data_IF_710243413719
#
_entry.id   IF_710243413719
#
_cell.length_a   1.000
_cell.length_b   1.000
_cell.length_c   1.000
_cell.angle_alpha   90.00
_cell.angle_beta   90.00
_cell.angle_gamma   90.00
#
_symmetry.space_group_name_H-M   'P 1'
#
loop_
_entity.id
_entity.type
_entity.pdbx_description
1 polymer ?
#
# COMPACT_ATOMS: atom_id res chain seq x y z
N UNK A 1 -16.57 11.78 -9.62
CA UNK A 1 -16.20 13.22 -9.29
C UNK A 1 -16.74 13.77 -8.66
N UNK A 2 -18.02 14.12 -7.93
CA UNK A 2 -18.37 14.73 -7.08
C UNK A 2 -17.92 13.92 -5.80
N UNK A 3 -18.36 12.36 -5.54
CA UNK A 3 -17.66 11.96 -4.50
C UNK A 3 -16.13 11.90 -4.44
N UNK A 4 -14.92 12.54 -5.31
CA UNK A 4 -13.70 12.81 -4.80
C UNK A 4 -13.99 14.20 -4.26
N UNK A 5 -14.11 15.54 -4.83
CA UNK A 5 -14.75 16.78 -4.66
C UNK A 5 -14.99 16.37 -2.97
N UNK A 6 -15.90 15.03 -2.50
CA UNK A 6 -15.97 15.19 -0.86
C UNK A 6 -14.72 14.96 0.16
N UNK A 7 -13.32 14.68 -0.53
CA UNK A 7 -12.38 14.26 0.27
C UNK A 7 -11.54 15.42 0.16
N UNK A 8 -11.44 16.70 -0.78
CA UNK A 8 -10.82 17.18 -0.62
C UNK A 8 -11.15 18.59 0.65
N UNK A 9 -11.97 18.68 1.24
CA UNK A 9 -12.20 19.34 2.31
C UNK A 9 -11.40 20.71 1.99
N UNK A 10 -11.14 21.36 3.44
CA UNK A 10 -10.35 22.51 3.26
C UNK A 10 -9.51 22.61 2.39
N UNK A 11 -8.99 22.09 1.57
CA UNK A 11 -7.98 22.35 0.67
C UNK A 11 -9.30 23.03 -0.58
N UNK A 12 -9.98 22.83 -0.65
CA UNK A 12 -10.64 23.87 -2.05
C UNK A 12 -10.99 24.97 -1.35
N UNK A 13 -10.82 25.88 -0.11
CA UNK A 13 -11.25 27.34 0.29
C UNK A 13 -11.05 28.28 -0.48
N UNK A 14 -9.58 28.18 -1.78
CA UNK A 14 -9.38 29.06 -2.64
C UNK A 14 -10.17 28.87 -4.02
N UNK A 15 -10.82 27.71 -4.14
CA UNK A 15 -11.32 27.22 -5.35
C UNK A 15 -12.91 27.00 -5.29
N UNK A 16 -13.69 27.27 -4.11
CA UNK A 16 -14.75 27.37 -3.65
C UNK A 16 -15.71 28.21 -4.64
N UNK A 17 -15.27 29.32 -5.23
CA UNK A 17 -16.24 30.35 -6.04
C UNK A 17 -16.34 29.34 -7.62
N UNK A 18 -14.96 28.69 -7.77
CA UNK A 18 -15.04 28.06 -9.29
C UNK A 18 -16.05 26.29 -9.12
N UNK A 19 -16.14 25.72 -7.95
CA UNK A 19 -16.66 24.71 -8.17
C UNK A 19 -18.22 24.72 -7.47
N UNK A 20 -18.56 25.63 -6.72
CA UNK A 20 -19.53 25.38 -6.24
C UNK A 20 -20.82 26.49 -7.16
N UNK A 21 -20.87 26.70 -8.32
CA UNK A 21 -21.41 26.96 -9.41
C UNK A 21 -21.91 25.73 -10.21
N UNK A 22 -21.32 25.15 -10.44
CA UNK A 22 -21.10 23.46 -11.23
C UNK A 22 -22.12 22.61 -10.68
N UNK A 23 -21.68 22.70 -9.08
CA UNK A 23 -22.35 21.72 -8.37
C UNK A 23 -23.67 22.41 -7.96
N UNK A 24 -24.58 23.81 -7.79
CA UNK A 24 -25.51 24.11 -7.77
C UNK A 24 -26.12 24.07 -9.39
N UNK A 25 -25.66 24.10 -10.11
CA UNK A 25 -26.66 23.70 -11.67
C UNK A 25 -27.05 22.40 -11.44
N UNK A 26 -25.92 21.80 -10.91
CA UNK A 26 -26.21 20.33 -11.00
C UNK A 26 -27.40 19.23 -10.59
N UNK A 27 -27.71 19.95 -9.40
CA UNK A 27 -28.82 19.78 -8.78
C UNK A 27 -30.12 20.64 -8.99
N UNK A 28 -30.28 21.88 -9.27
CA UNK A 28 -30.98 22.93 -9.94
C UNK A 28 -31.34 22.57 -11.41
N UNK A 29 -30.75 22.12 -11.99
CA UNK A 29 -31.18 21.91 -13.38
C UNK A 29 -32.61 20.44 -13.29
N UNK A 30 -33.62 20.88 -14.60
CA UNK A 30 -34.71 19.67 -14.04
C UNK A 30 -33.89 18.71 -15.17
N UNK A 31 -33.03 18.30 -16.01
CA UNK A 31 -32.63 17.87 -17.68
C UNK A 31 -31.46 16.50 -16.73
N UNK A 32 -31.02 16.79 -15.53
CA UNK A 32 -30.03 15.88 -14.74
C UNK A 32 -30.84 14.59 -13.99
N UNK A 33 -30.24 13.60 -14.33
CA UNK A 33 -31.06 12.51 -13.75
C UNK A 33 -31.09 12.61 -12.21
N UNK A 34 -32.03 12.11 -11.68
CA UNK A 34 -32.36 12.26 -10.17
C UNK A 34 -30.92 11.64 -9.17
N UNK A 35 -30.34 10.86 -9.60
CA UNK A 35 -29.22 10.66 -9.08
C UNK A 35 -28.09 11.46 -8.64
N UNK A 36 -27.91 11.87 -9.73
CA UNK A 36 -26.70 12.95 -10.04
C UNK A 36 -27.20 14.04 -8.82
N UNK A 37 -28.43 14.56 -9.32
CA UNK A 37 -29.06 15.65 -8.48
C UNK A 37 -28.96 15.60 -6.79
N UNK A 38 -29.16 13.94 -6.46
CA UNK A 38 -29.09 13.72 -5.00
C UNK A 38 -27.86 13.89 -4.86
N UNK A 39 -26.60 12.90 -5.39
CA UNK A 39 -25.37 13.12 -5.03
C UNK A 39 -24.56 14.61 -4.83
N UNK A 40 -24.91 15.53 -5.68
CA UNK A 40 -24.78 16.56 -5.68
C UNK A 40 -25.15 17.40 -4.59
N UNK A 41 -26.37 17.47 -3.90
CA UNK A 41 -26.64 17.55 -2.57
C UNK A 41 -26.29 17.06 -1.54
N UNK A 42 -26.07 15.69 -1.52
CA UNK A 42 -25.38 15.08 -0.79
C UNK A 42 -23.39 15.72 -0.67
N UNK A 43 -23.00 16.12 -1.60
CA UNK A 43 -21.72 16.61 -1.80
C UNK A 43 -21.56 18.25 -1.10
N UNK A 44 -23.07 18.83 -1.28
CA UNK A 44 -22.61 20.18 -0.69
C UNK A 44 -23.29 19.81 0.86
N UNK A 45 -24.06 19.27 1.60
CA UNK A 45 -23.95 18.80 2.69
C UNK A 45 -22.51 18.65 3.32
N UNK A 46 -21.73 17.32 2.62
CA UNK A 46 -20.48 17.37 3.22
C UNK A 46 -19.47 18.61 3.16
N UNK A 47 -19.48 19.26 2.48
CA UNK A 47 -18.33 20.52 2.07
C UNK A 47 -18.79 21.42 3.01
N UNK A 48 -20.31 21.29 3.76
CA UNK A 48 -20.67 22.58 5.08
C UNK A 48 -19.82 22.37 5.95
N UNK A 49 -19.46 20.63 5.89
CA UNK A 49 -18.92 20.46 7.69
C UNK A 49 -17.20 21.17 7.59
N UNK A 50 -16.93 21.19 6.24
CA UNK A 50 -15.20 21.68 6.03
C UNK A 50 -14.58 23.52 5.44
N UNK A 51 -15.71 23.62 4.51
CA UNK A 51 -15.79 24.68 4.28
C UNK A 51 -16.21 25.82 4.59
N UNK A 52 -15.90 27.39 4.73
CA UNK A 52 -17.17 28.42 5.10
C UNK A 52 -18.01 28.81 3.97
N UNK A 53 -19.12 28.43 3.37
CA UNK A 53 -20.71 29.10 2.46
C UNK A 53 -20.94 30.07 3.00
N UNK A 54 -20.22 31.04 3.99
CA UNK A 54 -21.06 32.00 4.56
C UNK A 54 -21.44 33.09 3.48
N UNK A 55 -20.20 33.46 2.05
CA UNK A 55 -20.35 34.07 0.94
C UNK A 55 -21.16 33.72 -0.04
N UNK A 56 -21.73 32.40 0.21
CA UNK A 56 -22.15 31.53 -1.09
C UNK A 56 -23.62 31.43 -0.51
N UNK A 57 -24.15 31.37 0.61
CA UNK A 57 -25.76 31.51 1.45
C UNK A 57 -26.66 31.90 0.13
N UNK A 58 -26.84 32.22 -0.79
CA UNK A 58 -28.01 32.92 -1.42
C UNK A 58 -27.54 31.94 -2.80
N UNK A 59 -26.84 31.94 -3.10
CA UNK A 59 -26.14 31.15 -4.76
C UNK A 59 -26.40 29.75 -4.16
N UNK A 60 -26.85 29.31 -2.96
CA UNK A 60 -27.03 27.66 -2.37
C UNK A 60 -28.50 27.71 -1.96
N UNK A 61 -28.89 28.55 -1.07
CA UNK A 61 -30.64 28.50 -0.45
C UNK A 61 -31.38 28.47 -1.98
N UNK A 62 -31.42 29.64 -2.74
CA UNK A 62 -32.62 29.90 -3.39
C UNK A 62 -32.50 28.45 -4.50
N UNK A 63 -31.58 27.75 -5.17
CA UNK A 63 -31.65 26.69 -5.79
C UNK A 63 -32.53 25.43 -5.05
N UNK A 64 -31.67 25.41 -3.89
CA UNK A 64 -32.27 24.53 -2.69
C UNK A 64 -33.93 24.77 -2.65
N UNK A 65 -34.14 26.00 -2.21
CA UNK A 65 -35.69 26.64 -1.96
C UNK A 65 -36.79 25.48 -3.31
N UNK A 66 -35.95 26.53 -4.62
CA UNK A 66 -36.27 25.63 -6.37
C UNK A 66 -36.85 24.37 -5.80
N UNK A 67 -35.75 23.60 -5.77
CA UNK A 67 -35.81 22.40 -5.64
C UNK A 67 -36.74 21.88 -4.56
N UNK A 68 -36.85 22.26 -3.53
CA UNK A 68 -37.73 21.48 -2.59
C UNK A 68 -39.43 22.35 -3.14
N UNK A 69 -39.67 22.90 -3.69
CA UNK A 69 -40.95 23.21 -4.76
C UNK A 69 -41.25 22.55 -5.85
N UNK A 70 -40.21 22.10 -6.54
CA UNK A 70 -40.58 21.32 -7.72
C UNK A 70 -40.17 19.85 -8.07
N UNK A 71 -39.50 19.46 -6.89
CA UNK A 71 -39.16 17.75 -6.83
C UNK A 71 -39.28 17.25 -5.72
N UNK A 72 -40.36 16.62 -5.56
CA UNK A 72 -40.42 15.82 -4.11
C UNK A 72 -39.88 14.62 -3.68
N UNK A 73 -39.17 14.35 -4.41
CA UNK A 73 -38.59 12.78 -4.56
C UNK A 73 -37.25 13.77 -3.59
N UNK A 74 -36.87 14.65 -3.82
CA UNK A 74 -35.45 15.50 -3.47
C UNK A 74 -35.69 16.33 -2.02
N UNK A 75 -36.43 16.23 -1.39
CA UNK A 75 -37.31 16.93 -0.44
C UNK A 75 -36.18 16.74 0.73
N UNK A 76 -36.10 15.45 1.40
CA UNK A 76 -35.07 15.05 2.40
C UNK A 76 -33.87 15.44 2.40
N UNK A 77 -33.25 15.11 1.10
CA UNK A 77 -32.04 15.36 1.26
C UNK A 77 -31.46 17.25 0.81
N UNK A 78 -32.72 17.58 0.07
CA UNK A 78 -32.32 19.22 0.13
C UNK A 78 -32.68 19.79 1.89
N UNK A 79 -33.36 19.20 2.87
CA UNK A 79 -33.67 19.59 4.06
C UNK A 79 -32.73 19.50 4.80
N UNK A 80 -31.90 18.34 4.57
CA UNK A 80 -30.84 17.63 5.52
C UNK A 80 -29.74 18.83 5.05
N UNK A 81 -29.21 19.03 3.60
CA UNK A 81 -28.17 20.21 3.01
C UNK A 81 -28.96 21.11 4.01
N UNK A 82 -29.83 21.55 3.39
CA UNK A 82 -30.28 23.27 4.67
C UNK A 82 -29.81 23.21 5.72
N UNK A 83 -30.23 22.06 6.43
CA UNK A 83 -30.16 22.17 7.74
C UNK A 83 -28.89 22.61 7.87
N UNK A 84 -27.59 21.87 7.57
CA UNK A 84 -26.09 21.80 7.69
C UNK A 84 -26.11 23.01 7.58
N UNK A 85 -26.04 23.53 6.32
CA UNK A 85 -25.96 25.10 5.96
C UNK A 85 -26.54 26.55 7.07
N UNK A 86 -27.72 26.23 7.53
CA UNK A 86 -28.32 27.02 8.65
C UNK A 86 -27.41 26.44 9.27
N UNK A 87 -27.05 25.24 10.25
CA UNK A 87 -25.88 25.27 11.64
C UNK A 87 -24.92 26.19 11.07
N UNK A 88 -24.22 26.27 9.91
CA UNK A 88 -22.77 26.94 9.62
C UNK A 88 -23.72 28.54 9.57
N UNK A 89 -24.41 28.46 8.68
CA UNK A 89 -24.82 30.55 8.93
C UNK A 89 -25.08 31.05 10.21
N UNK A 90 -25.43 30.13 11.14
CA UNK A 90 -26.20 30.35 12.24
C UNK A 90 -27.46 31.86 12.16
N UNK A 91 -26.93 32.92 12.73
CA UNK A 91 -27.54 34.12 12.71
C UNK A 91 -27.77 34.92 11.65
N UNK A 92 -27.04 34.58 10.63
CA UNK A 92 -26.44 35.00 9.26
C UNK A 92 -27.69 34.47 8.31
N UNK A 93 -28.50 33.53 8.72
CA UNK A 93 -29.65 32.73 7.79
C UNK A 93 -30.91 33.42 8.44
N UNK A 94 -31.16 34.19 9.47
CA UNK A 94 -32.31 35.11 9.90
C UNK A 94 -33.43 35.86 8.79
N UNK A 95 -32.61 36.42 7.41
CA UNK A 95 -33.21 36.59 6.45
C UNK A 95 -33.46 35.92 5.49
N UNK A 96 -33.79 34.75 5.49
CA UNK A 96 -34.00 33.72 4.53
C UNK A 96 -35.47 32.84 5.23
N UNK A 97 -35.62 32.67 6.60
CA UNK A 97 -36.65 32.16 7.18
C UNK A 97 -37.65 32.45 6.42
N UNK A 98 -38.16 33.36 6.05
CA UNK A 98 -39.52 33.45 5.76
C UNK A 98 -39.68 33.07 4.24
N UNK A 99 -38.82 33.58 3.65
CA UNK A 99 -38.41 33.02 2.59
C UNK A 99 -38.89 31.26 2.25
N UNK A 100 -38.28 30.99 2.89
CA UNK A 100 -37.99 29.32 3.15
C UNK A 100 -39.36 28.68 4.19
N UNK A 101 -39.96 29.34 4.90
CA UNK A 101 -40.79 28.89 5.38
C UNK A 101 -42.18 28.96 4.28
N UNK A 102 -42.16 29.57 3.50
CA UNK A 102 -43.25 30.04 2.49
C UNK A 102 -43.38 28.99 2.26
N UNK A 103 -42.22 27.78 1.12
CA UNK A 103 -42.46 26.74 0.51
C UNK A 103 -42.79 25.73 1.16
N UNK A 104 -41.92 25.64 3.13
CA UNK A 104 -42.56 24.60 3.88
C UNK A 104 -43.84 24.38 4.03
N UNK A 105 -44.31 25.51 4.14
CA UNK A 105 -45.97 25.47 4.79
C UNK A 105 -47.26 25.03 3.40
N UNK A 106 -46.40 25.10 1.90
CA UNK A 106 -47.31 25.09 0.77
C UNK A 106 -46.65 23.53 0.68
N UNK A 107 -45.98 23.18 1.09
CA UNK A 107 -46.42 21.69 1.05
C UNK A 107 -45.96 21.01 1.92
N UNK A 108 -45.91 21.47 3.19
CA UNK A 108 -46.34 20.47 4.64
C UNK A 108 -45.29 19.92 4.78
N UNK A 109 -43.84 20.90 4.53
CA UNK A 109 -42.36 19.79 5.17
C UNK A 109 -42.17 20.14 6.44
N UNK A 110 -41.79 18.95 7.04
CA UNK A 110 -41.84 19.16 8.45
C UNK A 110 -40.49 18.44 8.72
N UNK A 111 -39.49 19.03 8.98
CA UNK A 111 -38.07 18.99 9.31
C UNK A 111 -37.60 18.55 10.55
N UNK A 112 -37.46 17.41 11.42
CA UNK A 112 -36.90 18.06 12.91
C UNK A 112 -35.89 18.67 13.13
N UNK A 113 -34.68 18.75 12.58
CA UNK A 113 -33.48 19.24 12.33
C UNK A 113 -33.54 20.06 12.76
N UNK A 114 -34.19 21.07 11.33
CA UNK A 114 -34.64 22.40 10.60
C UNK A 114 -35.19 23.26 11.71
N UNK A 115 -36.40 22.66 12.19
CA UNK A 115 -37.62 23.51 13.11
C UNK A 115 -36.45 23.60 14.19
N UNK A 116 -35.48 22.86 15.20
CA UNK A 116 -34.62 23.26 16.66
C UNK A 116 -33.88 24.24 15.71
N UNK A 117 -32.86 24.12 14.87
CA UNK A 117 -31.86 25.00 14.38
C UNK A 117 -33.05 26.83 14.13
N UNK A 118 -33.60 26.62 13.44
CA UNK A 118 -34.35 27.77 13.65
C UNK A 118 -35.13 28.31 14.86
N UNK A 119 -35.62 27.57 15.30
CA UNK A 119 -35.86 27.81 16.75
C UNK A 119 -34.93 28.36 18.05
N UNK A 120 -33.73 27.82 17.84
CA UNK A 120 -32.44 28.29 17.86
C UNK A 120 -31.71 29.75 17.49
N UNK A 121 -32.34 29.76 16.47
CA UNK A 121 -31.58 31.23 15.93
C UNK A 121 -32.74 32.33 16.14
N UNK A 122 -33.95 32.25 16.33
CA UNK A 122 -35.13 33.06 16.44
C UNK A 122 -34.86 33.16 18.29
N UNK A 123 -34.81 32.30 18.94
CA UNK A 123 -34.71 32.54 20.31
C UNK A 123 -33.23 33.26 20.62
N UNK A 124 -32.35 32.98 19.90
CA UNK A 124 -31.22 33.80 20.61
C UNK A 124 -30.27 33.01 21.36
N UNK A 125 -30.15 31.79 21.74
CA UNK A 125 -29.37 30.99 22.41
C UNK A 125 -27.75 31.07 22.49
N UNK A 126 -27.48 31.18 23.80
CA UNK A 126 -26.02 32.22 24.43
C UNK A 126 -25.15 30.58 23.84
N UNK A 127 -23.81 30.39 23.63
CA UNK A 127 -22.76 29.67 23.42
C UNK A 127 -22.51 28.54 24.79
N UNK A 128 -22.91 28.94 25.76
CA UNK A 128 -22.96 28.05 26.71
C UNK A 128 -23.72 26.88 27.33
N UNK A 129 -24.94 26.51 26.18
CA UNK A 129 -25.44 25.44 26.17
C UNK A 129 -25.26 24.88 24.80
N UNK A 130 -24.07 25.06 23.90
CA UNK A 130 -23.52 24.31 22.88
C UNK A 130 -22.88 22.70 23.34
N UNK A 131 -22.75 22.72 24.15
CA UNK A 131 -21.72 21.46 25.27
C UNK A 131 -22.65 20.53 25.97
N UNK A 132 -24.24 20.95 25.98
CA UNK A 132 -24.71 19.70 26.98
C UNK A 132 -26.04 19.06 26.06
N UNK A 133 -26.13 19.41 24.33
CA UNK A 133 -26.97 18.84 24.17
C UNK A 133 -26.84 17.15 23.21
N UNK A 134 -27.14 16.32 23.39
CA UNK A 134 -27.03 14.72 23.33
C UNK A 134 -27.29 14.59 21.79
N UNK A 135 -27.95 15.54 20.98
CA UNK A 135 -28.70 15.44 19.36
C UNK A 135 -26.80 15.67 18.85
N UNK A 136 -26.12 16.83 19.16
CA UNK A 136 -24.84 17.63 19.10
C UNK A 136 -23.74 16.25 18.27
N UNK A 137 -23.73 15.59 19.96
CA UNK A 137 -22.65 14.83 19.93
C UNK A 137 -22.89 13.47 19.13
N UNK A 138 -24.15 13.19 19.33
CA UNK A 138 -24.72 12.02 18.55
C UNK A 138 -24.52 11.90 16.63
N UNK A 139 -24.61 13.40 16.25
CA UNK A 139 -24.62 13.87 14.84
C UNK A 139 -23.21 13.59 14.28
N UNK A 140 -22.24 14.16 15.10
CA UNK A 140 -21.03 14.12 15.18
C UNK A 140 -19.74 12.55 15.09
N UNK A 141 -20.88 12.04 15.97
CA UNK A 141 -20.22 10.28 15.67
C UNK A 141 -20.90 9.67 15.05
N UNK A 142 -22.21 9.66 14.86
CA UNK A 142 -22.74 9.00 13.77
C UNK A 142 -22.49 8.99 11.95
N UNK A 143 -21.91 10.23 11.83
CA UNK A 143 -21.74 10.70 10.51
C UNK A 143 -20.05 10.71 9.86
N UNK A 144 -19.29 10.88 11.27
CA UNK A 144 -17.52 10.30 10.99
C UNK A 144 -17.65 8.63 10.62
N UNK A 145 -18.38 7.65 11.09
CA UNK A 145 -18.32 6.52 10.68
C UNK A 145 -18.85 6.61 8.94
N UNK A 146 -19.35 7.38 8.39
CA UNK A 146 -19.69 7.23 6.67
C UNK A 146 -18.53 7.79 5.82
N UNK A 147 -17.28 8.24 6.67
CA UNK A 147 -16.01 9.05 6.13
C UNK A 147 -15.15 7.45 6.40
N UNK A 148 -15.73 6.59 6.64
CA UNK A 148 -14.46 5.47 7.00
C UNK A 148 -14.89 4.15 5.77
N UNK A 149 -15.81 4.07 5.62
CA UNK A 149 -16.03 3.03 4.24
C UNK A 149 -15.44 3.39 3.19
N UNK A 150 -14.72 4.75 3.07
CA UNK A 150 -13.72 4.22 1.51
C UNK A 150 -12.39 4.81 2.01
N UNK A 151 -12.05 5.44 3.01
CA UNK A 151 -10.94 5.36 3.46
C UNK A 151 -10.36 3.61 3.86
N UNK A 152 -10.10 3.00 2.92
CA UNK A 152 -8.82 2.09 3.30
C UNK A 152 -7.63 2.62 4.04
N UNK A 153 -7.75 2.53 5.14
CA UNK A 153 -6.65 3.52 6.41
C UNK A 153 -6.02 2.95 5.69
N UNK A 154 -4.23 3.64 6.65
CA UNK A 154 -3.23 3.39 5.76
C UNK A 154 -2.84 1.67 6.28
N UNK A 155 -2.50 1.02 5.07
CA UNK A 155 -2.39 0.09 4.81
C UNK A 155 -1.53 -0.60 6.29
N UNK A 156 -2.22 -0.99 7.18
CA UNK A 156 -1.43 -1.40 8.45
C UNK A 156 -0.49 -2.61 7.93
N UNK A 157 1.10 -2.59 7.48
CA UNK A 157 1.97 -3.33 7.15
C UNK A 157 1.84 -4.34 8.35
N UNK A 158 0.44 -4.94 9.05
CA UNK A 158 1.08 -5.89 9.54
C UNK A 158 1.30 -7.18 9.18
N UNK A 159 2.30 -8.27 9.76
CA UNK A 159 2.91 -8.88 9.34
C UNK A 159 2.32 -9.61 7.76
N UNK A 160 2.98 -9.49 6.34
CA UNK A 160 2.12 -10.35 5.24
C UNK A 160 1.77 -11.22 5.62
N UNK A 161 0.72 -11.71 5.36
CA UNK A 161 0.21 -13.25 5.36
C UNK A 161 0.98 -14.49 4.70
N UNK A 162 1.93 -15.11 5.29
CA UNK A 162 2.72 -15.75 4.61
C UNK A 162 1.91 -16.88 3.35
N UNK A 163 2.27 -16.76 2.19
CA UNK A 163 1.85 -17.48 1.63
C UNK A 163 2.05 -19.18 1.28
N UNK A 164 1.33 -19.76 1.10
CA UNK A 164 1.76 -21.24 0.42
C UNK A 164 2.99 -21.61 -0.17
N UNK A 165 3.64 -22.04 0.09
CA UNK A 165 4.85 -22.54 -1.02
C UNK A 165 4.60 -23.72 -1.57
N UNK A 166 4.51 -24.06 -2.92
CA UNK A 166 4.85 -25.23 -3.00
C UNK A 166 5.97 -25.87 -3.38
N UNK A 167 6.65 -26.88 -2.72
CA UNK A 167 7.85 -27.76 -2.57
C UNK A 167 8.26 -28.70 -3.70
N UNK A 168 7.16 -28.94 -4.61
CA UNK A 168 7.22 -30.07 -5.69
C UNK A 168 7.71 -29.16 -7.08
N UNK A 169 7.23 -27.47 -7.27
CA UNK A 169 7.20 -26.80 -8.01
C UNK A 169 9.41 -26.80 -8.34
N UNK A 170 9.58 -26.06 -6.66
CA UNK A 170 10.59 -25.52 -6.17
C UNK A 170 11.87 -27.29 -6.78
N UNK A 171 11.28 -28.39 -6.73
CA UNK A 171 11.82 -30.04 -6.89
C UNK A 171 12.24 -29.77 -8.02
N UNK A 172 11.56 -29.86 -8.91
CA UNK A 172 11.61 -29.78 -10.59
C UNK A 172 12.59 -28.63 -10.77
N UNK A 173 12.67 -27.77 -10.13
CA UNK A 173 13.64 -26.56 -10.95
C UNK A 173 14.85 -26.34 -10.13
N UNK A 174 15.54 -26.71 -9.22
CA UNK A 174 16.35 -26.74 -8.41
C UNK A 174 17.28 -28.16 -8.39
N UNK A 175 16.74 -29.31 -9.58
CA UNK A 175 17.66 -30.33 -10.62
C UNK A 175 18.31 -29.82 -10.91
N UNK A 176 19.82 -30.16 -11.38
CA UNK A 176 20.83 -29.74 -11.49
C UNK A 176 21.64 -30.96 -12.68
N UNK A 177 20.65 -31.98 -12.96
CA UNK A 177 20.77 -32.96 -13.51
C UNK A 177 20.67 -32.54 -15.10
N UNK A 178 22.27 -32.84 -15.83
CA UNK A 178 22.12 -32.99 -17.50
C UNK A 178 22.56 -31.83 -17.78
N UNK A 179 22.97 -30.47 -17.25
CA UNK A 179 24.01 -29.38 -17.19
C UNK A 179 25.42 -29.30 -18.13
N UNK A 180 25.35 -29.21 -18.86
CA UNK A 180 26.85 -29.87 -19.57
C UNK A 180 27.79 -28.17 -20.38
N UNK A 181 26.48 -27.00 -21.17
CA UNK A 181 27.23 -26.19 -21.16
C UNK A 181 27.11 -24.90 -20.27
N UNK A 182 27.34 -23.95 -20.58
CA UNK A 182 27.46 -22.68 -20.07
C UNK A 182 26.36 -22.25 -19.91
N UNK A 183 25.08 -22.08 -21.42
CA UNK A 183 23.95 -21.62 -21.01
C UNK A 183 23.58 -22.35 -20.37
N UNK A 184 23.48 -23.71 -20.32
CA UNK A 184 22.61 -24.62 -19.59
C UNK A 184 22.22 -24.00 -17.99
N UNK A 185 23.31 -23.93 -17.43
CA UNK A 185 23.86 -23.16 -16.45
C UNK A 185 23.22 -21.87 -15.92
N UNK A 186 23.22 -20.58 -16.62
CA UNK A 186 22.88 -19.88 -17.12
C UNK A 186 21.01 -19.71 -17.23
N UNK A 187 20.60 -21.28 -17.85
CA UNK A 187 19.35 -21.06 -17.97
C UNK A 187 18.58 -21.68 -16.71
N UNK A 188 19.67 -22.11 -16.25
CA UNK A 188 19.32 -23.28 -14.58
C UNK A 188 19.42 -22.08 -13.30
N UNK A 189 20.24 -21.01 -13.59
CA UNK A 189 20.22 -19.65 -12.31
C UNK A 189 19.31 -19.26 -12.94
N UNK A 190 18.27 -18.80 -14.24
CA UNK A 190 17.39 -18.11 -14.32
C UNK A 190 16.20 -18.70 -13.70
N UNK A 191 16.02 -19.93 -14.38
CA UNK A 191 15.00 -20.68 -14.12
C UNK A 191 14.60 -20.97 -12.51
N UNK A 192 15.82 -21.20 -11.83
CA UNK A 192 15.68 -21.26 -10.30
C UNK A 192 15.07 -20.39 -9.79
N UNK A 193 16.03 -18.66 -10.24
CA UNK A 193 15.41 -17.59 -9.54
C UNK A 193 13.73 -17.31 -9.82
N UNK A 194 13.34 -17.51 -10.89
CA UNK A 194 11.76 -17.16 -11.45
C UNK A 194 10.82 -18.41 -10.28
N UNK A 195 11.15 -19.48 -10.36
CA UNK A 195 10.20 -20.38 -9.53
C UNK A 195 10.46 -19.96 -8.09
N UNK A 196 11.70 -19.58 -7.53
CA UNK A 196 11.67 -18.86 -6.20
C UNK A 196 11.02 -17.79 -5.81
N UNK A 197 10.92 -16.84 -6.88
CA UNK A 197 9.85 -16.04 -6.91
C UNK A 197 8.50 -16.34 -6.87
N UNK A 198 7.99 -17.46 -7.64
CA UNK A 198 6.87 -17.59 -7.75
C UNK A 198 6.27 -18.61 -6.84
N UNK A 199 7.19 -18.93 -5.61
CA UNK A 199 6.52 -19.91 -4.52
C UNK A 199 7.06 -19.65 -3.10
N UNK A 200 7.82 -18.30 -3.55
CA UNK A 200 7.84 -17.45 -2.31
C UNK A 200 6.97 -16.96 -1.39
N UNK A 201 7.41 -17.36 -0.03
CA UNK A 201 6.36 -17.21 1.13
C UNK A 201 5.81 -15.65 1.46
N UNK A 202 6.65 -14.65 0.86
CA UNK A 202 6.53 -13.23 0.71
C UNK A 202 5.25 -12.59 -0.48
N UNK A 203 4.50 -12.34 -0.54
CA UNK A 203 3.26 -11.44 -1.10
C UNK A 203 4.45 -10.60 -2.05
N UNK A 204 5.01 -9.74 -1.54
CA UNK A 204 5.89 -8.64 -2.01
C UNK A 204 6.78 -9.91 -3.43
N UNK A 205 7.20 -10.50 -2.86
CA UNK A 205 8.49 -11.32 -3.56
C UNK A 205 7.89 -11.91 -5.01
N UNK A 206 6.81 -12.46 -4.67
CA UNK A 206 5.59 -13.45 -5.24
C UNK A 206 5.10 -12.25 -6.28
N UNK A 207 4.41 -11.09 -6.67
CA UNK A 207 4.35 -10.09 -7.25
C UNK A 207 5.22 -9.59 -8.19
N UNK A 208 6.08 -10.04 -7.88
CA UNK A 208 7.47 -9.60 -8.89
C UNK A 208 7.91 -10.55 -10.19
N UNK A 209 6.89 -12.18 -9.43
CA UNK A 209 7.50 -12.98 -10.26
C UNK A 209 7.00 -12.47 -11.86
N UNK A 210 6.00 -12.06 -12.34
CA UNK A 210 5.44 -11.43 -13.21
C UNK A 210 6.54 -11.07 -14.31
N UNK A 211 6.72 -9.69 -13.52
CA UNK A 211 7.83 -8.95 -14.43
C UNK A 211 9.29 -9.42 -14.55
N UNK A 212 9.45 -10.42 -13.58
CA UNK A 212 11.08 -11.28 -13.42
C UNK A 212 11.03 -12.34 -14.51
N UNK A 213 10.00 -12.81 -15.28
CA UNK A 213 9.98 -13.43 -16.53
C UNK A 213 10.22 -13.04 -17.96
N UNK A 214 10.16 -11.46 -17.44
CA UNK A 214 10.26 -10.76 -18.97
C UNK A 214 12.20 -9.76 -18.55
N UNK A 215 11.79 -9.38 -17.56
CA UNK A 215 13.01 -8.65 -16.80
C UNK A 215 14.01 -9.17 -16.42
N UNK A 216 14.74 -10.10 -16.42
CA UNK A 216 16.00 -10.98 -16.24
C UNK A 216 16.56 -10.29 -14.79
N UNK A 217 17.24 -9.22 -15.02
CA UNK A 217 17.70 -8.35 -13.89
C UNK A 217 17.59 -8.00 -12.75
N UNK A 218 15.87 -8.20 -12.75
CA UNK A 218 15.18 -7.99 -11.16
C UNK A 218 14.79 -9.63 -10.48
N UNK A 219 15.20 -10.93 -11.31
CA UNK A 219 15.05 -11.91 -11.14
C UNK A 219 16.79 -11.97 -10.32
N UNK A 220 17.72 -11.35 -10.50
CA UNK A 220 19.10 -11.34 -10.09
C UNK A 220 18.73 -10.44 -9.05
N UNK A 221 18.46 -9.48 -8.82
CA UNK A 221 18.57 -8.70 -7.45
C UNK A 221 17.84 -9.16 -6.35
N UNK A 222 16.30 -9.81 -6.85
CA UNK A 222 15.17 -10.40 -5.99
C UNK A 222 15.97 -11.95 -5.50
N UNK A 223 16.91 -12.57 -5.97
CA UNK A 223 17.65 -13.72 -6.03
C UNK A 223 17.26 -13.96 -4.52
N UNK A 224 18.55 -14.01 -3.97
CA UNK A 224 19.01 -13.48 -2.38
C UNK A 224 17.69 -13.50 -1.61
N UNK A 225 16.94 -12.53 -1.48
CA UNK A 225 15.46 -12.56 -0.98
C UNK A 225 14.92 -13.50 -1.30
N UNK A 226 14.07 -14.03 -2.17
CA UNK A 226 13.35 -15.27 -2.46
C UNK A 226 14.37 -16.77 -2.05
N UNK A 227 15.69 -16.79 -2.52
CA UNK A 227 15.99 -17.75 -1.81
C UNK A 227 16.02 -18.03 -0.02
N UNK A 228 16.01 -16.73 0.58
CA UNK A 228 15.90 -17.17 1.98
C UNK A 228 14.73 -16.86 2.50
N UNK A 229 13.53 -16.86 1.79
CA UNK A 229 12.09 -17.03 1.70
C UNK A 229 11.56 -18.45 1.66
N UNK A 230 12.22 -18.71 0.49
CA UNK A 230 11.34 -20.30 0.30
C UNK A 230 12.29 -21.46 1.64
N UNK A 231 13.55 -21.07 1.13
CA UNK A 231 14.91 -21.73 2.77
C UNK A 231 13.91 -21.79 3.61
N UNK A 232 13.48 -20.74 4.30
CA UNK A 232 13.21 -20.84 5.61
C UNK A 232 11.92 -21.91 5.81
N UNK A 233 11.09 -22.47 4.74
CA UNK A 233 10.01 -23.01 4.32
C UNK A 233 9.84 -24.82 3.87
N UNK A 234 11.37 -25.38 3.52
CA UNK A 234 11.55 -26.06 3.10
C UNK A 234 12.04 -27.41 4.16
N UNK A 235 11.66 -28.65 4.19
CA UNK A 235 12.57 -29.41 4.64
C UNK A 235 13.98 -30.10 4.52
N UNK A 236 14.11 -30.31 5.93
CA UNK A 236 15.46 -30.85 5.59
C UNK A 236 16.16 -31.97 4.68
N UNK A 237 15.10 -32.81 4.47
CA UNK A 237 15.96 -33.34 2.96
C UNK A 237 15.58 -32.59 2.21
N UNK A 238 14.99 -31.32 1.65
CA UNK A 238 14.52 -30.40 0.34
C UNK A 238 15.96 -29.36 0.57
N UNK A 239 16.25 -28.84 1.95
CA UNK A 239 17.59 -28.18 2.08
C UNK A 239 18.84 -28.87 1.62
N UNK A 240 18.95 -29.84 2.12
CA UNK A 240 19.86 -30.97 1.32
C UNK A 240 20.21 -31.26 0.11
N UNK A 241 19.05 -31.58 -1.10
CA UNK A 241 18.81 -31.67 -2.40
C UNK A 241 19.22 -30.58 -2.95
N UNK A 242 18.91 -29.41 -2.53
CA UNK A 242 18.93 -27.92 -2.88
C UNK A 242 20.51 -27.46 -2.84
N UNK A 243 21.25 -27.83 -1.38
CA UNK A 243 22.18 -27.77 -1.67
C UNK A 243 23.57 -28.37 -2.19
N UNK A 244 22.59 -29.67 -2.45
CA UNK A 244 23.91 -30.78 -3.59
C UNK A 244 23.87 -29.70 -4.63
N UNK A 245 22.60 -29.56 -5.29
CA UNK A 245 21.86 -28.92 -6.95
C UNK A 245 23.45 -27.92 -6.30
N UNK A 246 23.26 -26.78 -5.81
CA UNK A 246 24.35 -25.99 -5.46
C UNK A 246 26.07 -26.20 -5.61
N UNK A 247 26.30 -27.26 -4.88
CA UNK A 247 27.46 -27.23 -4.84
C UNK A 247 27.55 -28.02 -6.40
N UNK A 248 26.75 -28.70 -6.65
CA UNK A 248 26.90 -28.76 -8.11
C UNK A 248 27.33 -27.68 -9.07
N UNK A 249 26.58 -26.64 -8.92
CA UNK A 249 26.74 -25.54 -9.54
C UNK A 249 27.97 -25.13 -9.42
N UNK A 250 28.51 -25.00 -8.33
CA UNK A 250 30.15 -24.42 -7.29
C UNK A 250 30.97 -25.02 -8.25
N UNK A 251 31.06 -26.58 -7.96
CA UNK A 251 32.05 -27.30 -8.55
C UNK A 251 32.45 -28.22 -10.01
N UNK A 252 31.03 -28.13 -10.88
CA UNK A 252 31.07 -27.83 -12.51
C UNK A 252 31.71 -26.64 -13.14
N UNK A 253 31.72 -26.52 -14.32
CA UNK A 253 32.72 -25.61 -15.32
C UNK A 253 32.44 -23.99 -14.29
N UNK A 254 33.96 -23.54 -14.29
CA UNK A 254 33.91 -22.21 -13.63
C UNK A 254 33.40 -20.72 -14.27
N UNK A 255 31.77 -20.84 -14.41
CA UNK A 255 30.60 -20.29 -15.10
C UNK A 255 30.56 -18.66 -14.17
N UNK A 256 32.07 -17.62 -14.19
CA UNK A 256 31.74 -16.89 -13.16
C UNK A 256 30.33 -15.94 -13.02
N UNK A 257 29.53 -15.89 -13.61
CA UNK A 257 27.98 -14.84 -13.58
C UNK A 257 27.78 -16.38 -12.53
N UNK A 258 27.10 -17.33 -12.61
CA UNK A 258 26.58 -18.42 -11.81
C UNK A 258 27.46 -18.40 -10.62
N UNK A 259 28.83 -18.24 -10.21
CA UNK A 259 29.64 -18.66 -9.52
C UNK A 259 29.53 -17.32 -8.33
N UNK A 260 29.42 -16.18 -9.22
CA UNK A 260 29.35 -14.71 -8.54
C UNK A 260 27.99 -14.86 -7.36
N UNK A 261 26.83 -15.47 -8.37
CA UNK A 261 25.59 -14.99 -8.10
C UNK A 261 25.62 -15.71 -6.65
N UNK A 262 26.00 -16.88 -6.57
CA UNK A 262 25.99 -18.01 -5.82
C UNK A 262 27.10 -17.44 -4.30
N UNK A 263 28.01 -16.91 -4.73
CA UNK A 263 29.21 -16.13 -3.53
C UNK A 263 28.36 -14.81 -3.16
N UNK A 264 27.43 -14.62 -3.64
CA UNK A 264 26.33 -13.61 -3.07
C UNK A 264 25.60 -13.92 -2.13
N UNK A 265 24.98 -15.36 -2.52
CA UNK A 265 23.73 -15.98 -1.97
C UNK A 265 24.69 -16.21 -0.42
N UNK A 266 25.80 -16.93 -0.35
CA UNK A 266 26.12 -17.60 0.69
C UNK A 266 26.55 -16.54 1.49
N UNK A 267 27.19 -15.33 0.98
CA UNK A 267 27.43 -14.54 1.75
C UNK A 267 26.29 -13.51 2.65
N UNK A 268 24.73 -13.40 1.72
CA UNK A 268 23.53 -12.97 2.10
C UNK A 268 23.71 -13.91 3.24
N UNK A 269 23.15 -15.25 3.41
CA UNK A 269 22.86 -15.95 4.07
C UNK A 269 23.76 -15.74 5.53
N UNK A 270 25.30 -15.83 5.19
CA UNK A 270 25.79 -15.62 6.54
C UNK A 270 25.75 -14.52 7.70
N UNK A 271 25.02 -13.19 6.73
CA UNK A 271 24.21 -11.80 7.44
C UNK A 271 23.17 -12.00 8.21
N UNK A 272 21.88 -13.34 7.72
CA UNK A 272 20.53 -13.72 7.69
C UNK A 272 20.49 -14.61 9.14
N UNK A 273 19.29 -14.72 9.76
CA UNK A 273 19.17 -14.82 11.16
C UNK A 273 18.92 -16.57 11.13
N UNK A 274 18.75 -16.91 9.74
CA UNK A 274 19.36 -18.34 9.55
C UNK A 274 20.57 -18.99 9.24
N UNK A 275 21.47 -17.91 9.14
CA UNK A 275 23.06 -18.25 9.15
C UNK A 275 23.31 -19.18 8.34
N UNK A 276 25.07 -19.42 8.35
CA UNK A 276 25.40 -19.62 6.98
C UNK A 276 24.80 -21.32 6.18
N UNK A 277 25.38 -21.34 4.84
CA UNK A 277 24.57 -22.37 4.13
C UNK A 277 25.55 -23.58 5.34
N UNK A 278 24.53 -24.89 4.82
CA UNK A 278 25.51 -26.13 5.60
C UNK A 278 26.08 -27.21 3.79
N UNK A 279 27.06 -25.84 3.40
CA UNK A 279 27.69 -26.82 2.19
C UNK A 279 29.24 -27.71 2.79
N UNK A 280 28.86 -28.69 2.25
CA UNK A 280 29.59 -29.82 2.65
C UNK A 280 30.05 -29.44 4.49
N UNK A 281 30.72 -30.28 5.05
CA UNK A 281 31.18 -30.55 6.58
C UNK A 281 31.99 -29.34 7.15
N UNK A 282 32.50 -28.48 6.28
CA UNK A 282 33.04 -27.28 6.83
C UNK A 282 32.18 -25.62 6.67
N UNK A 283 30.94 -25.79 6.27
CA UNK A 283 29.54 -24.58 5.91
C UNK A 283 30.31 -24.05 4.33
N UNK A 284 31.24 -24.75 3.59
CA UNK A 284 31.64 -24.20 2.57
C UNK A 284 32.95 -23.66 2.49
N UNK A 285 33.22 -23.40 3.70
CA UNK A 285 34.36 -22.06 3.75
C UNK A 285 35.95 -22.31 2.38
N UNK A 286 36.28 -23.59 2.62
CA UNK A 286 37.22 -23.90 2.10
C UNK A 286 36.65 -23.74 -0.13
N UNK A 287 35.50 -24.54 -0.35
CA UNK A 287 34.77 -24.70 -1.05
C UNK A 287 34.69 -22.84 -1.92
N UNK A 288 33.78 -22.51 -1.01
CA UNK A 288 33.28 -21.05 -1.60
C UNK A 288 34.77 -19.89 -1.82
N UNK A 289 35.73 -19.92 -0.16
CA UNK A 289 37.53 -19.49 -0.86
C UNK A 289 37.80 -19.67 -2.23
N UNK A 290 37.99 -21.15 -2.52
CA UNK A 290 38.58 -21.30 -3.91
C UNK A 290 38.11 -20.73 -4.96
N UNK A 291 36.35 -20.56 -5.10
CA UNK A 291 35.80 -20.10 -5.92
C UNK A 291 35.82 -18.64 -5.93
N UNK A 292 35.76 -18.20 -4.99
CA UNK A 292 36.01 -16.66 -4.78
C UNK A 292 37.55 -16.18 -5.10
N UNK A 293 38.23 -16.97 -5.60
CA UNK A 293 39.59 -16.81 -5.70
C UNK A 293 39.76 -16.89 -7.20
N UNK A 294 39.08 -17.72 -7.28
CA UNK A 294 39.21 -18.38 -9.32
C UNK A 294 38.20 -17.06 -10.31
N UNK A 295 37.14 -16.57 -9.19
CA UNK A 295 36.19 -15.46 -9.87
C UNK A 295 36.75 -13.96 -9.40
N UNK A 296 38.47 -13.68 -9.15
CA UNK A 296 38.77 -12.69 -8.70
C UNK A 296 38.26 -11.70 -7.34
N UNK A 297 36.91 -12.28 -6.98
CA UNK A 297 36.52 -11.50 -5.69
C UNK A 297 37.26 -11.82 -4.71
N UNK A 298 38.64 -11.01 -4.85
CA UNK A 298 39.60 -11.64 -3.64
C UNK A 298 39.24 -10.88 -2.35
N UNK A 299 37.97 -10.19 -2.08
CA UNK A 299 37.64 -9.28 -0.80
C UNK A 299 37.17 -11.09 0.14
N UNK A 300 36.13 -11.55 -0.75
CA UNK A 300 35.43 -12.65 -0.41
C UNK A 300 36.40 -13.89 -0.05
N UNK A 301 37.17 -13.93 -1.05
CA UNK A 301 38.54 -14.82 -1.06
C UNK A 301 38.98 -14.91 0.55
N UNK A 302 39.55 -14.38 0.79
CA UNK A 302 40.42 -13.22 1.55
C UNK A 302 39.19 -13.56 3.11
N UNK A 303 38.09 -13.33 3.17
CA UNK A 303 37.01 -13.63 4.18
C UNK A 303 37.25 -15.08 4.66
N UNK A 304 36.86 -15.71 3.62
CA UNK A 304 36.79 -17.12 3.93
C UNK A 304 37.94 -17.95 4.40
N UNK A 305 39.15 -17.47 3.82
CA UNK A 305 40.21 -18.07 3.99
C UNK A 305 40.58 -17.26 5.37
N UNK A 306 40.53 -16.49 5.98
CA UNK A 306 40.33 -15.85 7.68
C UNK A 306 39.58 -16.94 8.31
N UNK A 307 38.63 -17.11 8.36
CA UNK A 307 37.34 -18.29 8.20
C UNK A 307 38.53 -19.61 9.09
N UNK A 308 38.81 -20.18 7.55
CA UNK A 308 39.75 -21.26 7.76
C UNK A 308 41.11 -21.04 9.14
N UNK A 309 41.93 -19.87 8.42
CA UNK A 309 42.42 -19.81 9.58
C UNK A 309 42.48 -19.63 11.23
N UNK A 310 40.90 -18.90 11.62
CA UNK A 310 40.26 -19.34 12.64
C UNK A 310 39.97 -20.64 12.94
N UNK A 311 39.57 -21.23 12.50
CA UNK A 311 39.44 -23.04 12.83
C UNK A 311 40.64 -23.55 13.16
N UNK A 312 41.72 -23.36 12.23
CA UNK A 312 42.73 -24.44 12.35
C UNK A 312 44.31 -23.56 11.33
N UNK A 313 44.97 -22.90 12.45
CA UNK A 313 46.27 -22.17 11.92
C UNK A 313 46.99 -23.21 11.12
N UNK A 314 47.25 -22.77 9.81
CA UNK A 314 48.12 -23.75 9.03
C UNK A 314 49.24 -22.92 8.27
N UNK A 315 50.94 -22.91 8.13
CA UNK A 315 52.02 -22.65 7.21
C UNK A 315 51.17 -22.31 6.08
N UNK A 316 50.59 -23.43 5.28
CA UNK A 316 49.68 -23.25 3.99
C UNK A 316 48.71 -21.89 3.91
N UNK A 317 47.74 -22.31 5.35
CA UNK A 317 46.53 -20.82 4.89
C UNK A 317 47.16 -20.24 5.07
N UNK A 318 48.09 -19.57 6.01
CA UNK A 318 48.58 -18.47 6.03
C UNK A 318 49.72 -17.69 4.69
N UNK A 319 50.33 -18.85 4.13
CA UNK A 319 51.03 -18.48 2.59
C UNK A 319 50.07 -17.94 1.47
N UNK A 320 48.55 -18.34 1.82
CA UNK A 320 47.27 -18.32 0.83
C UNK A 320 47.18 -17.08 1.71
N UNK A 321 47.00 -16.77 2.24
CA UNK A 321 46.28 -15.22 2.79
C UNK A 321 47.27 -14.11 2.70
N UNK A 322 48.42 -14.17 3.12
CA UNK A 322 49.83 -13.43 2.22
C UNK A 322 49.40 -12.91 0.60
N UNK A 323 49.05 -14.54 0.63
CA UNK A 323 49.13 -14.35 -1.33
C UNK A 323 48.01 -13.65 -2.10
N UNK A 324 46.78 -13.76 -1.35
CA UNK A 324 45.33 -12.91 -1.48
C UNK A 324 45.42 -11.47 -1.40
N UNK A 325 46.17 -11.39 -0.24
CA UNK A 325 45.88 -9.79 0.60
C UNK A 325 47.00 -9.13 -0.59
N UNK A 326 47.75 -9.51 -1.15
CA UNK A 326 48.43 -8.68 -2.25
C UNK A 326 47.86 -8.62 -3.61
N UNK A 327 46.95 -9.46 -3.85
CA UNK A 327 45.94 -9.05 -4.96
C UNK A 327 45.14 -8.32 -4.47
N UNK A 328 44.43 -7.91 -2.95
CA UNK A 328 43.28 -7.36 -3.12
C UNK A 328 43.47 -5.75 -2.98
N UNK A 329 45.40 -5.33 -2.95
CA UNK A 329 46.11 -3.76 -2.98
C UNK A 329 46.04 -3.40 -4.41
#
# INVERSE_FOLDING_TARGET
MLNAIQLFGANLDDYLHLLLPPIVKLFDAPDVPLQARKVSLETLDRLTESLDFTDYASRIIHPIVRTLDTTPELRSTSMDTLSSLVFQLGKKYQIFIPMVNKVMLKHRINHQRYDILICRIVKGYTLAEEEEDPLIFQHRQLRGNQGDALVSGPVEAGPMKKLHVSTTALQKAWGAARKVSKDDWLEWLRRLSVVLLKESSSPALRSCWSLAQTYIPLARDLFNAAFLSCWSELSEDQQDELIRSIELALTSQDIAEVTQTLLNLAEFMEHSDKGPLPLRDDNGIVLLGERAAKCRAYAKALHYKELEFQKGPSPLILEALIRISHKKI
#
